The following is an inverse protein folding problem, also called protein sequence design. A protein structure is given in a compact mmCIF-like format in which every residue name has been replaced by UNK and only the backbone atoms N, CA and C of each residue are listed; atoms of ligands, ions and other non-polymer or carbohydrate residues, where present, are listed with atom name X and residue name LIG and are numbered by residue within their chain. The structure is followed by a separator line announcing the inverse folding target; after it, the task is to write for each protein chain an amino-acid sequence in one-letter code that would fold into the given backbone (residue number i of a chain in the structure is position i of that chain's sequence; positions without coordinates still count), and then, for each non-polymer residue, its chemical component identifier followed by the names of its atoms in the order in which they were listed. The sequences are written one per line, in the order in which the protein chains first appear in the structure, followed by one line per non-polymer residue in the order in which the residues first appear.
data_IF_901185082001
#
_entry.id   IF_901185082001
#
_cell.length_a   1.000
_cell.length_b   1.000
_cell.length_c   1.000
_cell.angle_alpha   90.00
_cell.angle_beta   90.00
_cell.angle_gamma   90.00
#
_symmetry.space_group_name_H-M   'P 1'
#
loop_
_entity.id
_entity.type
_entity.pdbx_description
1 polymer ?
#
# COMPACT_ATOMS: atom_id res chain seq x y z
N UNK A 1 -26.82 -43.49 -45.85
CA UNK A 1 -25.22 -43.16 -45.55
C UNK A 1 -25.22 -42.20 -46.30
N UNK A 2 -24.71 -41.16 -45.65
CA UNK A 2 -24.59 -40.33 -44.59
C UNK A 2 -24.79 -39.25 -44.03
N UNK A 3 -25.82 -39.19 -42.85
CA UNK A 3 -25.63 -37.96 -42.12
C UNK A 3 -24.56 -37.18 -41.05
N UNK A 4 -24.29 -36.17 -40.99
CA UNK A 4 -23.23 -35.30 -40.76
C UNK A 4 -24.17 -34.94 -39.33
N UNK A 5 -23.28 -35.33 -38.25
CA UNK A 5 -23.36 -34.74 -37.03
C UNK A 5 -22.15 -34.23 -36.44
N UNK A 6 -22.72 -32.66 -36.23
CA UNK A 6 -22.12 -31.75 -35.44
C UNK A 6 -21.69 -32.01 -34.14
N UNK A 7 -21.10 -32.43 -33.74
CA UNK A 7 -20.39 -32.20 -32.42
C UNK A 7 -19.74 -30.44 -31.94
N UNK A 8 -20.90 -30.19 -30.96
CA UNK A 8 -20.49 -28.96 -30.16
C UNK A 8 -19.34 -28.89 -29.35
N UNK A 9 -18.54 -28.09 -29.36
CA UNK A 9 -17.52 -27.84 -28.47
C UNK A 9 -17.80 -27.64 -27.26
N UNK A 10 -18.64 -28.07 -25.88
CA UNK A 10 -18.09 -27.99 -24.79
C UNK A 10 -16.90 -27.46 -24.26
N UNK A 11 -17.47 -25.82 -24.58
CA UNK A 11 -16.45 -25.10 -23.50
C UNK A 11 -16.53 -24.80 -22.43
N UNK A 12 -16.19 -25.52 -21.48
CA UNK A 12 -15.66 -25.73 -19.91
C UNK A 12 -15.76 -24.10 -19.66
N UNK A 13 -16.75 -23.47 -18.89
CA UNK A 13 -16.58 -22.35 -18.45
C UNK A 13 -15.72 -22.98 -17.24
N UNK A 14 -14.50 -21.91 -16.99
CA UNK A 14 -13.81 -21.89 -15.85
C UNK A 14 -14.63 -21.09 -14.64
N UNK A 15 -14.94 -21.67 -13.87
CA UNK A 15 -15.70 -20.84 -12.84
C UNK A 15 -15.02 -19.39 -12.38
N UNK A 16 -15.21 -18.43 -12.81
CA UNK A 16 -13.87 -17.09 -12.38
C UNK A 16 -14.62 -17.52 -11.18
N UNK A 17 -13.53 -17.31 -9.99
CA UNK A 17 -13.86 -17.18 -8.67
C UNK A 17 -14.05 -15.32 -8.24
N UNK A 18 -15.00 -15.09 -7.84
CA UNK A 18 -15.41 -13.73 -7.36
C UNK A 18 -14.61 -13.54 -6.51
N UNK A 19 -13.86 -12.45 -6.40
CA UNK A 19 -13.09 -12.13 -5.10
C UNK A 19 -13.62 -11.76 -3.87
N UNK A 20 -13.15 -12.24 -2.98
CA UNK A 20 -13.29 -11.92 -1.74
C UNK A 20 -13.52 -10.94 -0.76
N UNK A 21 -12.15 -10.53 -0.56
CA UNK A 21 -11.49 -9.88 0.40
C UNK A 21 -11.25 -8.44 -0.45
N UNK A 22 -11.50 -7.42 -0.18
CA UNK A 22 -10.99 -5.81 -0.38
C UNK A 22 -9.53 -5.62 1.05
N UNK A 23 -8.29 -4.81 0.16
CA UNK A 23 -7.63 -4.15 1.49
C UNK A 23 -8.04 -2.77 0.53
N UNK A 24 -7.46 -2.48 1.51
CA UNK A 24 -7.83 -0.61 2.33
C UNK A 24 -5.84 -0.56 2.41
N UNK A 25 -5.18 0.43 1.47
CA UNK A 25 -4.28 0.75 1.48
C UNK A 25 -3.85 1.79 2.44
N UNK A 26 -4.20 2.67 3.30
CA UNK A 26 -3.67 3.38 4.18
C UNK A 26 -4.80 4.57 3.97
N UNK A 27 -4.36 5.82 3.36
CA UNK A 27 -4.84 7.56 3.88
C UNK A 27 -6.16 6.95 3.22
N UNK A 28 -7.04 8.53 3.92
CA UNK A 28 -8.33 8.91 3.18
C UNK A 28 -8.37 10.42 4.23
N UNK A 29 -9.47 10.77 2.92
CA UNK A 29 -9.83 12.54 3.36
C UNK A 29 -10.59 11.94 5.03
N UNK A 30 -10.88 11.46 5.26
CA UNK A 30 -12.08 11.67 6.90
C UNK A 30 -11.09 12.42 7.66
N UNK A 31 -12.13 13.14 8.55
CA UNK A 31 -11.09 14.35 9.67
C UNK A 31 -10.93 13.22 10.84
N UNK A 32 -11.47 11.90 11.21
CA UNK A 32 -11.12 11.24 12.30
C UNK A 32 -10.86 9.93 12.16
N UNK A 33 -9.55 8.81 12.63
CA UNK A 33 -9.80 7.54 12.70
C UNK A 33 -11.04 7.19 12.67
N UNK A 34 -11.95 7.41 13.94
CA UNK A 34 -13.28 7.03 14.36
C UNK A 34 -14.39 6.83 12.92
N UNK A 35 -14.29 8.35 12.34
CA UNK A 35 -15.23 8.63 11.22
C UNK A 35 -14.86 7.42 9.94
N UNK A 36 -13.09 7.03 10.05
CA UNK A 36 -12.95 6.15 8.92
C UNK A 36 -12.97 4.79 9.11
N UNK A 37 -13.03 4.33 10.62
CA UNK A 37 -13.57 3.02 10.92
C UNK A 37 -14.69 2.74 10.58
N UNK A 38 -15.65 3.48 10.93
CA UNK A 38 -17.51 3.57 10.99
C UNK A 38 -17.55 3.38 9.58
N UNK A 39 -17.37 4.47 8.92
CA UNK A 39 -17.48 4.11 7.31
C UNK A 39 -16.83 2.77 6.36
N UNK A 40 -15.64 2.58 6.67
CA UNK A 40 -15.45 1.21 6.01
C UNK A 40 -15.91 -0.04 6.63
N UNK A 41 -16.17 -0.18 7.76
CA UNK A 41 -16.76 -1.35 8.59
C UNK A 41 -18.51 -1.20 7.97
N UNK A 42 -19.07 0.15 7.88
CA UNK A 42 -20.35 -0.16 7.38
C UNK A 42 -20.67 -0.58 5.94
N UNK A 43 -19.61 -0.22 5.08
CA UNK A 43 -19.53 -0.31 3.71
C UNK A 43 -18.90 -1.50 3.14
N UNK A 44 -18.25 -2.15 3.87
CA UNK A 44 -17.42 -3.19 3.04
C UNK A 44 -17.79 -4.30 4.36
N UNK A 45 -18.34 -4.99 4.85
CA UNK A 45 -18.99 -5.79 5.97
C UNK A 45 -18.59 -6.89 5.45
N UNK A 46 -17.98 -8.11 6.10
CA UNK A 46 -17.28 -9.76 6.03
C UNK A 46 -16.23 -9.21 4.79
N UNK A 47 -15.82 -8.55 4.68
CA UNK A 47 -15.18 -8.73 3.21
C UNK A 47 -13.36 -7.94 3.72
N UNK A 48 -13.22 -7.19 4.74
CA UNK A 48 -12.08 -7.09 5.31
C UNK A 48 -11.06 -7.52 5.93
N UNK A 49 -10.43 -8.27 6.00
CA UNK A 49 -8.89 -9.08 6.79
C UNK A 49 -8.13 -7.68 7.46
N UNK A 50 -8.10 -6.73 6.92
CA UNK A 50 -7.36 -5.55 7.62
C UNK A 50 -7.90 -4.33 7.29
N UNK A 51 -7.83 -3.20 8.59
CA UNK A 51 -8.25 -2.33 8.96
C UNK A 51 -6.90 -0.78 8.74
N UNK A 52 -6.85 -0.27 8.05
CA UNK A 52 -5.96 0.89 8.30
C UNK A 52 -6.53 2.25 9.23
N UNK A 53 -5.84 3.01 9.77
CA UNK A 53 -6.26 3.91 10.39
C UNK A 53 -6.84 5.35 9.50
N UNK A 54 -6.31 5.38 8.33
CA UNK A 54 -6.69 6.37 7.32
C UNK A 54 -6.28 6.91 7.05
N UNK A 55 -4.78 7.44 8.01
CA UNK A 55 -4.05 8.28 8.25
C UNK A 55 -4.25 9.75 8.16
N UNK A 56 -5.55 10.07 8.96
CA UNK A 56 -6.39 11.45 9.02
C UNK A 56 -5.40 12.41 9.71
N UNK A 57 -5.89 13.41 8.90
CA UNK A 57 -5.19 15.13 9.46
C UNK A 57 -3.86 15.16 8.31
N UNK A 58 -3.05 15.73 9.11
CA UNK A 58 -1.60 15.92 8.09
C UNK A 58 -1.08 14.41 7.69
N UNK A 59 -1.38 13.95 7.75
CA UNK A 59 -0.88 12.30 6.94
C UNK A 59 -1.77 11.73 5.79
N UNK A 60 -2.49 12.62 5.40
CA UNK A 60 -3.74 12.45 4.06
C UNK A 60 -2.34 12.39 3.13
N UNK A 61 -0.82 13.11 3.10
CA UNK A 61 -0.35 13.51 1.89
C UNK A 61 0.49 12.61 2.38
N UNK A 62 0.70 11.48 2.24
CA UNK A 62 1.56 10.43 2.24
C UNK A 62 2.87 10.79 3.18
N UNK A 63 3.97 10.81 2.86
CA UNK A 63 5.06 11.31 3.89
C UNK A 63 5.25 12.62 3.71
N UNK A 64 4.82 13.30 3.33
CA UNK A 64 5.25 14.93 3.49
C UNK A 64 4.90 15.45 4.50
N UNK A 65 4.29 14.86 5.70
CA UNK A 65 4.12 15.79 7.47
C UNK A 65 5.46 15.13 7.80
N UNK A 66 6.55 14.31 7.13
CA UNK A 66 8.22 14.13 7.85
C UNK A 66 8.93 15.13 7.73
N UNK A 67 8.30 16.05 6.54
CA UNK A 67 8.87 17.17 6.39
C UNK A 67 9.27 18.03 8.07
N UNK A 68 8.26 17.74 8.87
CA UNK A 68 8.38 18.53 10.00
C UNK A 68 9.73 17.59 10.64
N UNK A 69 9.80 16.63 10.71
CA UNK A 69 11.00 15.91 11.58
C UNK A 69 12.26 16.25 11.16
N UNK A 70 12.73 17.20 10.29
CA UNK A 70 13.85 17.91 9.71
C UNK A 70 13.64 18.80 10.27
N UNK A 71 12.90 19.98 11.12
CA UNK A 71 13.12 21.13 11.24
C UNK A 71 13.77 21.97 12.11
N UNK A 72 14.75 21.26 12.88
CA UNK A 72 16.03 21.58 13.45
C UNK A 72 17.35 21.52 12.37
N UNK A 73 17.18 21.39 10.85
CA UNK A 73 18.10 20.82 9.82
C UNK A 73 16.97 21.59 8.58
N UNK A 74 16.29 22.81 8.63
CA UNK A 74 15.92 22.66 7.22
C UNK A 74 16.57 23.58 5.70
N UNK A 75 17.71 23.48 5.55
CA UNK A 75 18.53 23.49 5.02
C UNK A 75 18.80 22.30 3.99
N UNK A 76 18.31 20.72 4.78
CA UNK A 76 18.50 19.42 3.85
C UNK A 76 16.90 19.05 2.98
N UNK A 77 15.75 20.11 3.63
CA UNK A 77 14.53 20.25 2.71
C UNK A 77 14.38 20.19 1.01
N UNK A 78 13.79 20.02 0.34
CA UNK A 78 13.35 20.43 -0.89
C UNK A 78 12.46 21.25 -0.57
N UNK A 79 12.70 22.45 -1.74
CA UNK A 79 11.84 23.96 -1.77
C UNK A 79 10.19 23.80 -2.41
N UNK A 80 9.17 24.37 -2.27
CA UNK A 80 7.69 24.59 -3.02
C UNK A 80 7.44 23.62 -4.02
N UNK A 81 8.75 24.21 -5.32
CA UNK A 81 8.51 23.82 -6.61
C UNK A 81 8.85 22.38 -7.38
N UNK A 82 8.90 21.70 -6.02
CA UNK A 82 9.69 20.00 -6.09
C UNK A 82 9.17 19.24 -5.49
N UNK A 83 7.72 19.72 -4.79
CA UNK A 83 7.11 18.97 -3.48
C UNK A 83 5.89 19.06 -3.51
N UNK A 84 5.32 20.98 -4.33
CA UNK A 84 3.91 21.20 -3.83
C UNK A 84 4.18 21.66 -2.65
N UNK A 85 3.42 22.87 -2.37
CA UNK A 85 2.94 23.75 -1.41
C UNK A 85 3.67 23.69 -0.09
N UNK A 86 5.19 24.19 0.20
CA UNK A 86 5.43 24.31 1.50
C UNK A 86 6.72 25.43 0.73
N UNK A 87 6.83 25.92 2.55
CA UNK A 87 7.55 27.42 2.18
C UNK A 87 9.25 26.90 1.77
N UNK A 88 9.77 27.71 0.80
CA UNK A 88 11.11 27.64 0.12
C UNK A 88 12.67 27.93 1.06
N UNK A 89 13.07 27.43 0.99
CA UNK A 89 14.65 27.68 1.85
C UNK A 89 14.93 28.45 1.23
N UNK A 90 15.84 29.66 0.92
CA UNK A 90 16.84 30.29 0.80
C UNK A 90 17.99 30.39 1.45
N UNK A 91 18.84 29.37 1.15
CA UNK A 91 20.43 29.42 1.38
C UNK A 91 21.31 30.73 1.73
N UNK A 92 21.18 31.53 2.90
CA UNK A 92 22.52 32.85 3.12
C UNK A 92 23.32 32.10 4.40
N UNK A 93 23.47 30.75 4.94
CA UNK A 93 23.81 30.18 5.92
C UNK A 93 24.74 29.05 5.67
N UNK A 94 26.12 29.30 6.36
CA UNK A 94 26.81 27.43 6.34
C UNK A 94 26.28 26.75 6.80
N UNK A 95 26.53 25.55 5.85
CA UNK A 95 25.97 24.20 6.00
C UNK A 95 26.76 23.74 6.92
N UNK A 96 25.76 23.31 8.07
CA UNK A 96 26.02 22.82 9.51
C UNK A 96 26.07 21.19 9.21
N UNK A 97 27.00 20.38 9.06
CA UNK A 97 27.08 19.33 9.27
C UNK A 97 26.40 18.00 9.87
N UNK A 98 25.55 18.41 10.20
CA UNK A 98 25.09 17.89 11.68
C UNK A 98 23.67 17.82 11.27
N UNK A 99 22.66 16.75 10.79
CA UNK A 99 21.50 16.64 10.47
C UNK A 99 20.96 16.34 11.96
N UNK A 100 19.43 16.63 12.48
CA UNK A 100 18.78 16.52 13.68
C UNK A 100 17.86 15.85 13.32
N UNK A 101 17.25 14.99 13.75
CA UNK A 101 15.88 14.54 13.67
C UNK A 101 15.04 14.41 14.67
N UNK A 102 13.89 15.01 14.58
CA UNK A 102 12.84 15.24 15.71
C UNK A 102 12.36 13.77 15.77
N UNK A 103 11.04 13.79 16.71
CA UNK A 103 10.40 11.90 16.74
C UNK A 103 9.67 12.06 15.48
N UNK A 104 9.52 10.96 14.61
CA UNK A 104 9.25 10.52 13.73
C UNK A 104 7.24 10.52 13.99
N UNK A 105 6.75 10.02 14.45
CA UNK A 105 5.16 10.17 15.11
C UNK A 105 4.82 8.91 14.52
N UNK A 106 5.02 7.88 13.96
CA UNK A 106 4.67 6.87 13.24
C UNK A 106 3.82 6.14 14.28
N UNK A 107 4.83 5.72 15.25
CA UNK A 107 4.31 5.15 16.65
C UNK A 107 3.28 5.85 17.99
N UNK A 108 3.07 7.19 17.88
CA UNK A 108 2.47 8.06 18.67
C UNK A 108 1.26 8.27 17.87
N UNK A 109 1.17 7.91 16.87
CA UNK A 109 -0.64 7.68 15.82
C UNK A 109 -0.52 6.32 15.81
N UNK A 110 -0.22 5.19 15.72
CA UNK A 110 -0.39 3.55 15.61
C UNK A 110 -0.96 3.59 16.89
N UNK A 111 -0.38 3.75 18.10
CA UNK A 111 -1.32 3.98 19.49
C UNK A 111 -2.26 4.06 19.63
N UNK A 112 -2.04 5.72 19.64
CA UNK A 112 -3.32 6.03 19.52
C UNK A 112 -4.74 5.99 18.65
N UNK A 113 -4.40 5.77 17.45
CA UNK A 113 -5.65 4.93 16.70
C UNK A 113 -6.01 3.35 17.22
N UNK A 114 -5.13 2.80 17.74
CA UNK A 114 -5.33 1.12 17.74
C UNK A 114 -6.73 1.28 19.26
N UNK A 115 -6.25 2.56 20.35
CA UNK A 115 -7.04 2.07 21.06
C UNK A 115 -8.65 2.56 20.70
N UNK A 116 -8.91 3.40 19.62
CA UNK A 116 -9.91 3.84 19.28
C UNK A 116 -10.22 2.72 18.27
N UNK A 117 -9.79 1.77 17.31
CA UNK A 117 -9.99 0.63 16.89
C UNK A 117 -10.43 -0.08 17.85
N UNK A 118 -9.93 -0.66 19.12
CA UNK A 118 -10.25 -1.55 19.88
C UNK A 118 -11.48 -0.86 20.91
N UNK A 119 -12.01 0.11 20.77
CA UNK A 119 -13.14 0.73 21.15
C UNK A 119 -14.04 0.16 20.40
N UNK A 120 -14.15 1.13 19.12
CA UNK A 120 -14.99 0.50 18.49
C UNK A 120 -15.45 -1.53 17.90
N UNK A 121 -14.25 -2.08 18.00
CA UNK A 121 -14.28 -3.35 17.99
C UNK A 121 -15.24 -3.79 18.99
N UNK A 122 -15.07 -3.73 20.32
CA UNK A 122 -15.54 -3.74 21.59
C UNK A 122 -17.56 -3.41 21.65
N UNK A 123 -17.61 -2.68 20.69
CA UNK A 123 -18.52 -2.27 20.58
C UNK A 123 -19.52 -2.65 19.31
N UNK A 124 -18.45 -3.69 18.73
CA UNK A 124 -19.38 -4.56 17.54
C UNK A 124 -19.35 -3.51 16.27
N UNK A 125 -18.88 -2.28 16.13
CA UNK A 125 -18.99 -1.59 15.08
C UNK A 125 -17.48 -2.74 14.04
N UNK A 126 -16.47 -2.78 14.54
CA UNK A 126 -15.46 -3.25 13.64
C UNK A 126 -15.42 -4.65 14.14
N UNK A 127 -15.88 -5.82 13.32
CA UNK A 127 -15.91 -7.35 13.55
C UNK A 127 -14.63 -7.73 14.32
N UNK A 128 -15.22 -8.55 14.63
CA UNK A 128 -13.96 -9.56 15.75
C UNK A 128 -13.17 -10.32 14.77
N UNK A 129 -11.78 -10.43 14.81
CA UNK A 129 -11.08 -11.13 13.87
C UNK A 129 -10.13 -10.37 12.64
N UNK A 130 -10.84 -9.03 12.61
CA UNK A 130 -9.78 -7.87 11.83
C UNK A 130 -8.66 -7.39 12.41
N UNK A 131 -7.63 -7.35 11.72
CA UNK A 131 -6.21 -6.76 12.38
C UNK A 131 -6.70 -5.64 12.15
N UNK A 132 -5.64 -4.43 12.89
CA UNK A 132 -5.16 -3.03 12.59
C UNK A 132 -4.21 -3.20 11.83
N UNK A 133 -4.12 -2.33 10.68
CA UNK A 133 -3.18 -2.19 9.58
C UNK A 133 -2.26 -0.44 10.64
N UNK A 134 -1.01 -0.95 10.32
CA UNK A 134 0.26 -0.02 10.14
C UNK A 134 0.95 0.07 9.21
N UNK A 135 0.35 1.01 8.22
CA UNK A 135 1.16 1.86 7.09
C UNK A 135 2.34 1.89 7.46
N UNK A 136 3.50 2.43 7.38
CA UNK A 136 4.84 2.56 7.36
C UNK A 136 5.44 2.72 5.94
N UNK A 137 6.05 3.93 5.64
CA UNK A 137 6.92 4.29 4.45
C UNK A 137 8.11 3.74 4.73
N UNK A 138 8.57 3.42 3.62
CA UNK A 138 10.60 2.84 3.30
C UNK A 138 11.19 3.67 3.76
N UNK A 139 12.13 4.28 4.67
CA UNK A 139 12.98 5.10 4.42
C UNK A 139 13.33 6.46 3.16
N UNK A 140 13.70 5.44 1.76
CA UNK A 140 13.73 6.03 0.59
C UNK A 140 12.53 6.85 0.29
N UNK A 141 11.05 6.26 0.85
CA UNK A 141 9.91 7.30 0.54
C UNK A 141 10.05 8.68 1.02
N UNK A 142 10.54 8.99 2.43
CA UNK A 142 10.65 9.64 2.90
C UNK A 142 11.79 10.69 2.14
N UNK A 143 13.20 10.25 2.41
CA UNK A 143 14.52 10.64 1.81
C UNK A 143 14.48 11.10 0.39
N UNK A 144 13.82 10.43 -0.05
CA UNK A 144 13.89 10.39 -1.66
C UNK A 144 13.09 11.89 -2.15
N UNK A 145 11.88 11.57 -1.44
CA UNK A 145 11.19 12.91 -1.36
C UNK A 145 11.34 14.04 -0.74
N UNK A 146 11.41 14.35 0.45
CA UNK A 146 11.59 15.23 1.45
C UNK A 146 13.11 15.75 1.02
N UNK A 147 13.93 15.17 1.02
CA UNK A 147 15.55 15.90 1.24
C UNK A 147 16.30 16.30 -0.10
N UNK A 148 17.16 17.26 -0.24
CA UNK A 148 17.95 17.36 -1.23
C UNK A 148 19.11 16.49 -1.30
N UNK A 149 19.27 16.04 -3.01
CA UNK A 149 20.19 14.54 -3.21
C UNK A 149 21.42 14.60 -2.28
N UNK A 150 21.89 15.78 -2.53
CA UNK A 150 23.60 16.14 -1.78
C UNK A 150 23.53 15.98 -0.21
N UNK A 151 22.39 15.47 0.69
CA UNK A 151 21.81 15.02 2.10
C UNK A 151 21.35 13.42 2.50
N UNK A 152 20.94 12.85 0.93
CA UNK A 152 20.43 11.88 1.35
C UNK A 152 21.13 10.63 1.75
N UNK A 153 22.36 10.05 0.81
CA UNK A 153 23.01 9.41 1.87
C UNK A 153 23.44 9.74 3.05
N UNK A 154 23.84 10.67 3.83
CA UNK A 154 24.00 11.05 4.97
C UNK A 154 23.02 10.87 5.93
N UNK A 155 21.49 11.20 5.78
CA UNK A 155 19.92 11.07 6.53
C UNK A 155 19.36 9.89 6.25
N UNK A 156 19.68 8.75 5.89
CA UNK A 156 18.89 7.84 5.34
C UNK A 156 19.29 6.81 6.59
N UNK A 157 20.58 6.79 6.47
CA UNK A 157 20.81 5.48 7.74
C UNK A 157 19.85 5.89 9.15
N UNK A 158 20.21 7.20 9.30
CA UNK A 158 19.51 7.91 10.38
C UNK A 158 17.97 8.02 10.96
N UNK A 159 17.39 8.06 9.61
CA UNK A 159 16.05 8.10 9.50
C UNK A 159 15.22 6.41 9.73
N UNK A 160 16.12 5.80 9.08
CA UNK A 160 16.12 3.93 9.31
C UNK A 160 16.18 3.81 10.50
N UNK A 161 17.06 3.86 11.34
CA UNK A 161 17.21 3.66 11.86
C UNK A 161 15.71 4.14 13.82
N UNK A 162 15.53 5.57 13.12
CA UNK A 162 14.14 6.06 13.75
C UNK A 162 13.02 5.54 13.70
N UNK A 163 13.23 5.25 12.51
CA UNK A 163 11.94 4.13 12.14
C UNK A 163 11.66 2.81 12.50
N UNK A 164 12.78 2.24 12.69
CA UNK A 164 12.69 0.70 13.44
C UNK A 164 12.55 1.25 14.63
N UNK A 165 12.80 2.25 15.47
CA UNK A 165 12.57 2.04 16.79
C UNK A 165 11.20 2.33 16.67
N UNK A 166 10.28 3.46 16.47
CA UNK A 166 9.52 3.55 15.79
C UNK A 166 8.41 1.98 15.43
N UNK A 167 8.71 1.23 14.36
CA UNK A 167 8.28 0.25 14.57
C UNK A 167 8.38 -1.01 15.67
N UNK A 168 9.25 -1.23 16.74
CA UNK A 168 9.41 -2.36 17.91
C UNK A 168 8.69 -1.43 18.46
N UNK A 169 8.27 0.02 19.02
CA UNK A 169 7.20 0.31 20.04
C UNK A 169 5.81 -0.16 19.63
N UNK A 170 5.99 0.18 18.57
CA UNK A 170 4.38 -0.42 17.85
C UNK A 170 4.03 -1.66 18.46
N UNK A 171 5.26 -2.50 17.95
CA UNK A 171 4.81 -3.80 18.25
C UNK A 171 4.80 -4.22 19.78
N UNK A 172 5.42 -3.34 20.60
CA UNK A 172 5.57 -3.57 22.04
C UNK A 172 4.11 -3.28 22.13
N UNK A 173 3.30 -2.56 21.92
CA UNK A 173 1.98 -1.93 22.34
C UNK A 173 0.88 -2.30 21.82
N UNK A 174 1.11 -3.13 20.83
CA UNK A 174 0.03 -3.73 20.00
C UNK A 174 0.30 -5.33 20.02
N UNK A 175 -0.89 -6.25 20.48
CA UNK A 175 -0.57 -7.30 20.51
C UNK A 175 -0.64 -7.97 18.75
N UNK A 176 0.70 -9.00 18.38
CA UNK A 176 0.73 -9.21 17.68
C UNK A 176 -0.64 -10.02 16.37
N UNK A 177 -1.92 -10.42 17.31
CA UNK A 177 -2.54 -11.02 17.02
C UNK A 177 -3.40 -10.57 16.24
N UNK A 178 -3.52 -8.95 16.65
CA UNK A 178 -4.11 -7.72 16.00
C UNK A 178 -3.27 -6.86 15.08
N UNK A 179 -1.99 -7.04 15.02
CA UNK A 179 -1.35 -6.40 13.90
C UNK A 179 -1.12 -7.08 13.04
N UNK A 180 -1.10 -5.47 11.99
CA UNK A 180 -0.22 -5.75 10.48
C UNK A 180 0.30 -4.85 10.08
N UNK A 181 1.90 -5.23 9.31
CA UNK A 181 2.37 -3.68 8.90
C UNK A 181 2.25 -3.86 7.39
N UNK A 182 2.54 -2.87 6.63
CA UNK A 182 2.73 -2.76 5.86
C UNK A 182 3.59 -1.41 5.03
N UNK A 183 4.69 -2.32 4.10
CA UNK A 183 5.62 -1.59 3.58
C UNK A 183 5.18 0.08 2.76
N UNK A 184 5.35 1.01 2.25
CA UNK A 184 4.74 1.45 1.22
C UNK A 184 6.12 1.66 0.34
N UNK A 185 6.07 1.05 -0.95
CA UNK A 185 7.14 1.64 -1.58
C UNK A 185 7.25 2.57 -2.64
N UNK A 186 6.66 3.55 -2.82
CA UNK A 186 6.57 4.24 -3.87
C UNK A 186 7.38 4.93 -4.81
N UNK A 187 8.76 4.99 -3.72
CA UNK A 187 9.78 5.85 -4.53
C UNK A 187 10.65 4.97 -4.92
N UNK A 188 10.45 3.75 -4.65
CA UNK A 188 11.24 2.54 -5.60
C UNK A 188 10.64 2.46 -6.17
N UNK A 189 9.20 2.34 -6.85
CA UNK A 189 8.81 2.17 -8.27
C UNK A 189 9.61 3.24 -9.42
N UNK A 190 9.37 4.49 -8.60
CA UNK A 190 9.95 5.33 -9.43
C UNK A 190 11.24 5.09 -9.76
N UNK A 191 12.29 4.76 -9.02
CA UNK A 191 13.46 4.56 -9.16
C UNK A 191 13.74 3.56 -10.43
N UNK A 192 12.64 3.02 -10.31
CA UNK A 192 12.78 1.27 -11.55
C UNK A 192 12.29 1.72 -13.12
N UNK A 193 11.29 2.63 -12.83
CA UNK A 193 10.23 2.61 -14.00
C UNK A 193 10.85 4.42 -14.86
N UNK A 194 11.12 5.38 -13.94
CA UNK A 194 11.12 6.72 -14.16
C UNK A 194 12.54 7.00 -13.81
N UNK A 195 13.62 6.44 -13.83
CA UNK A 195 15.24 6.86 -12.85
C UNK A 195 15.69 8.19 -13.31
N UNK A 196 14.98 9.32 -13.95
CA UNK A 196 15.33 10.23 -14.46
C UNK A 196 14.95 11.76 -13.57
N UNK A 197 13.86 11.23 -12.51
CA UNK A 197 13.27 12.10 -11.84
C UNK A 197 13.32 11.43 -10.17
N UNK A 198 13.47 9.81 -9.71
CA UNK A 198 13.59 9.16 -8.68
C UNK A 198 15.23 8.29 -8.47
N UNK A 199 15.90 9.57 -8.32
CA UNK A 199 17.56 9.12 -8.84
C UNK A 199 18.05 8.03 -7.14
N UNK A 200 18.77 7.29 -7.25
CA UNK A 200 19.58 6.46 -6.10
C UNK A 200 20.82 7.22 -5.79
N UNK A 201 20.98 7.03 -3.95
CA UNK A 201 22.54 7.59 -3.96
C UNK A 201 22.76 6.52 -3.23
N UNK A 202 22.81 5.10 -3.91
CA UNK A 202 23.70 4.14 -3.27
C UNK A 202 24.96 3.79 -4.06
N UNK A 203 25.81 3.60 -3.16
CA UNK A 203 27.42 3.12 -3.77
C UNK A 203 27.56 1.74 -3.83
N UNK A 204 27.68 1.79 -5.33
CA UNK A 204 28.54 0.46 -5.43
C UNK A 204 27.40 -0.56 -6.05
N UNK A 205 26.12 -0.20 -6.33
CA UNK A 205 24.89 -0.98 -6.46
C UNK A 205 23.91 -0.55 -7.28
N UNK A 206 22.99 -1.21 -8.36
CA UNK A 206 22.02 -0.64 -8.84
C UNK A 206 20.84 -0.48 -7.93
N UNK A 207 19.85 -0.18 -8.56
CA UNK A 207 19.03 0.41 -8.13
C UNK A 207 17.72 -0.86 -7.58
N UNK A 208 17.89 -1.72 -7.94
CA UNK A 208 17.00 -2.92 -7.94
C UNK A 208 17.67 -3.48 -6.37
N UNK A 209 18.94 -3.91 -6.83
CA UNK A 209 19.96 -4.44 -5.70
C UNK A 209 19.65 -3.78 -4.15
N UNK A 210 19.86 -2.38 -4.32
CA UNK A 210 19.81 -1.20 -2.87
C UNK A 210 18.37 -1.44 -2.48
N UNK A 211 17.53 -1.44 -3.20
CA UNK A 211 15.98 -1.66 -2.78
C UNK A 211 16.15 -2.43 -2.21
N UNK A 212 16.23 -3.74 -2.59
CA UNK A 212 16.20 -5.60 -2.19
C UNK A 212 16.92 -5.48 -0.56
N UNK A 213 18.09 -5.24 -0.59
CA UNK A 213 19.16 -5.19 0.63
C UNK A 213 18.11 -3.93 1.87
N UNK A 214 17.94 -3.03 1.74
CA UNK A 214 16.99 -2.37 2.65
C UNK A 214 15.64 -2.62 2.87
N UNK A 215 14.93 -3.05 1.99
CA UNK A 215 13.95 -3.84 2.07
C UNK A 215 14.13 -5.53 3.19
N UNK A 216 14.89 -6.05 2.84
CA UNK A 216 15.46 -6.84 3.99
C UNK A 216 15.74 -6.48 5.40
N UNK A 217 15.87 -5.64 5.69
CA UNK A 217 16.05 -4.95 7.10
C UNK A 217 14.75 -4.52 7.50
N UNK A 218 13.64 -3.95 6.78
CA UNK A 218 12.74 -3.64 6.96
C UNK A 218 11.96 -4.89 7.46
N UNK A 219 11.92 -5.57 6.39
CA UNK A 219 11.32 -7.01 6.79
C UNK A 219 11.41 -7.66 8.08
N UNK A 220 12.56 -7.87 8.05
CA UNK A 220 13.52 -8.54 9.07
C UNK A 220 13.29 -7.49 10.93
N UNK A 221 13.05 -6.56 10.90
CA UNK A 221 12.19 -5.83 11.79
C UNK A 221 11.12 -6.21 12.12
N UNK A 222 9.81 -6.44 11.66
CA UNK A 222 8.66 -6.97 11.84
C UNK A 222 8.84 -8.43 12.92
N UNK A 223 8.29 -8.52 13.46
CA UNK A 223 8.18 -9.48 14.82
C UNK A 223 7.58 -11.20 14.03
N UNK A 224 7.71 -11.89 14.67
CA UNK A 224 7.30 -13.40 14.12
C UNK A 224 5.77 -13.55 14.96
N UNK A 225 5.23 -13.94 13.96
CA UNK A 225 3.70 -14.00 14.01
C UNK A 225 2.90 -12.27 14.47
N UNK A 226 3.59 -11.50 13.53
CA UNK A 226 2.95 -10.16 13.12
C UNK A 226 2.50 -10.38 11.86
N UNK A 227 1.53 -9.98 11.16
CA UNK A 227 1.76 -10.29 9.77
C UNK A 227 2.17 -8.62 9.10
N UNK A 228 2.64 -8.54 7.86
CA UNK A 228 3.64 -7.72 7.04
C UNK A 228 3.21 -8.49 5.41
N UNK A 229 3.01 -6.98 5.18
CA UNK A 229 2.95 -7.16 3.41
C UNK A 229 3.61 -5.51 3.04
N UNK A 230 3.42 -5.70 1.85
CA UNK A 230 3.77 -4.10 1.13
C UNK A 230 2.86 -3.68 -0.42
N UNK A 231 2.94 -2.43 0.06
CA UNK A 231 2.10 -1.66 -1.02
C UNK A 231 3.21 -1.11 -2.54
N UNK A 232 3.28 -1.45 -3.41
CA UNK A 232 3.83 -1.00 -4.56
C UNK A 232 2.83 0.09 -5.24
N UNK A 233 3.52 1.30 -5.27
CA UNK A 233 2.98 2.36 -6.10
C UNK A 233 3.43 3.37 -7.35
N UNK A 234 2.89 3.49 -8.25
CA UNK A 234 3.57 4.48 -8.84
C UNK A 234 2.93 6.28 -8.73
N UNK A 235 2.80 6.84 -7.15
CA UNK A 235 2.53 7.36 -6.92
C UNK A 235 0.79 7.77 -7.68
N UNK A 236 0.44 8.78 -6.50
CA UNK A 236 -1.27 9.31 -7.19
C UNK A 236 -1.14 10.42 -7.02
N UNK A 237 -1.63 11.71 -7.94
CA UNK A 237 -1.50 12.99 -7.34
C UNK A 237 -2.68 13.77 -8.80
N UNK A 238 -3.90 13.44 -7.97
CA UNK A 238 -5.05 14.14 -8.91
C UNK A 238 -5.46 13.00 -9.96
N UNK A 239 -4.93 11.76 -9.20
CA UNK A 239 -5.85 10.69 -10.51
C UNK A 239 -4.65 10.57 -11.68
N UNK A 240 -3.30 10.51 -10.91
CA UNK A 240 -2.33 10.52 -12.01
C UNK A 240 -0.72 9.93 -11.50
N UNK A 241 -0.59 9.37 -12.27
CA UNK A 241 1.15 8.81 -12.12
C UNK A 241 2.25 9.14 -12.02
N UNK A 242 3.42 9.04 -11.60
CA UNK A 242 4.62 9.43 -12.10
C UNK A 242 5.00 8.84 -13.74
N UNK A 243 4.69 7.98 -13.47
CA UNK A 243 4.87 7.11 -14.87
C UNK A 243 3.30 6.28 -14.98
N UNK A 244 3.34 6.22 -16.57
CA UNK A 244 1.97 5.16 -16.44
C UNK A 244 3.09 3.90 -17.33
N UNK A 245 2.45 2.95 -16.20
CA UNK A 245 3.38 1.39 -16.59
C UNK A 245 2.77 0.82 -17.97
N UNK A 246 3.43 0.21 -18.43
CA UNK A 246 3.10 -0.23 -19.81
C UNK A 246 2.83 -1.77 -19.53
N UNK A 247 2.93 -2.64 -18.74
CA UNK A 247 2.64 -3.84 -18.60
C UNK A 247 3.00 -4.15 -16.84
N UNK A 248 2.66 -4.72 -16.20
CA UNK A 248 2.95 -5.27 -14.74
C UNK A 248 4.77 -6.05 -14.62
N UNK A 249 5.36 -5.82 -15.33
CA UNK A 249 5.88 -6.88 -15.50
C UNK A 249 7.34 -6.40 -14.35
N UNK A 250 7.53 -4.86 -14.19
CA UNK A 250 8.69 -4.42 -13.07
C UNK A 250 7.64 -4.96 -11.87
N UNK A 251 6.60 -4.52 -11.52
CA UNK A 251 5.34 -5.10 -10.25
C UNK A 251 5.93 -6.60 -10.13
N UNK A 252 5.83 -7.29 -10.89
CA UNK A 252 5.87 -8.37 -10.91
C UNK A 252 7.13 -9.00 -10.23
N UNK A 253 8.55 -8.25 -11.45
CA UNK A 253 9.82 -9.26 -10.99
C UNK A 253 10.20 -8.10 -9.24
N UNK A 254 10.07 -7.25 -9.09
CA UNK A 254 10.48 -6.60 -8.07
C UNK A 254 9.50 -7.32 -6.95
N UNK A 255 8.25 -7.76 -6.67
CA UNK A 255 7.56 -8.93 -6.04
C UNK A 255 7.86 -10.32 -5.65
N UNK A 256 8.31 -10.39 -6.85
CA UNK A 256 9.54 -11.82 -6.43
C UNK A 256 10.69 -11.79 -5.94
N UNK A 257 11.28 -10.44 -6.00
CA UNK A 257 12.58 -10.31 -5.46
C UNK A 257 12.26 -10.11 -4.13
N UNK A 258 11.42 -8.56 -3.72
CA UNK A 258 11.27 -8.82 -1.98
C UNK A 258 10.52 -9.85 -1.07
N UNK A 259 9.94 -10.66 -2.15
CA UNK A 259 9.51 -11.86 -1.42
C UNK A 259 10.55 -12.89 -1.13
N UNK A 260 11.38 -13.16 -1.93
CA UNK A 260 12.37 -13.75 -1.70
C UNK A 260 13.70 -13.26 -0.70
N UNK A 261 14.34 -11.93 -0.61
CA UNK A 261 14.70 -11.14 0.30
C UNK A 261 13.99 -11.00 1.54
N UNK A 262 12.51 -10.76 1.99
CA UNK A 262 12.20 -11.04 3.34
C UNK A 262 12.59 -11.79 4.12
N UNK A 263 12.41 -13.01 4.03
CA UNK A 263 13.26 -14.23 5.11
C UNK A 263 11.68 -14.66 5.81
N UNK A 264 10.88 -14.61 5.66
CA UNK A 264 9.39 -14.78 5.99
C UNK A 264 8.18 -14.73 5.46
N UNK A 265 7.23 -15.27 5.79
CA UNK A 265 6.63 -14.87 5.17
C UNK A 265 5.46 -13.98 4.87
N UNK A 266 5.40 -13.14 3.43
CA UNK A 266 4.93 -12.10 2.92
C UNK A 266 3.39 -12.42 2.98
N UNK A 267 2.55 -11.76 4.07
CA UNK A 267 1.18 -12.09 4.17
C UNK A 267 0.31 -11.41 3.22
N UNK A 268 0.90 -10.45 2.25
CA UNK A 268 -0.31 -9.83 1.28
C UNK A 268 0.72 -8.85 -0.14
N UNK A 269 0.30 -9.14 -0.77
CA UNK A 269 0.74 -7.68 -1.81
C UNK A 269 -0.06 -7.10 -1.96
N UNK A 270 0.17 -5.78 -2.22
CA UNK A 270 -0.51 -4.64 -3.13
C UNK A 270 0.10 -4.57 -4.60
N UNK A 271 -0.77 -4.27 -5.38
CA UNK A 271 -0.32 -3.41 -6.54
C UNK A 271 -1.29 -3.16 -7.61
N UNK A 272 -0.79 -1.53 -8.11
CA UNK A 272 -2.02 -0.57 -8.81
C UNK A 272 -2.12 -1.17 -10.24
N UNK A 273 -3.42 -1.01 -10.68
CA UNK A 273 -3.75 -1.14 -11.99
C UNK A 273 -4.47 0.00 -12.57
N UNK A 274 -4.11 0.95 -13.27
CA UNK A 274 -4.46 2.20 -13.77
C UNK A 274 -5.51 1.74 -14.66
N UNK A 275 -6.85 2.94 -14.24
CA UNK A 275 -8.38 2.83 -14.84
C UNK A 275 -8.43 2.79 -16.37
N UNK A 276 -7.60 3.03 -17.55
CA UNK A 276 -7.79 2.25 -18.59
C UNK A 276 -7.49 0.98 -19.31
N UNK A 277 -6.21 0.09 -18.09
CA UNK A 277 -5.92 -1.29 -18.46
C UNK A 277 -7.18 -2.05 -18.29
N UNK A 278 -7.45 -3.03 -19.47
CA UNK A 278 -8.23 -3.55 -19.52
C UNK A 278 -7.84 -4.90 -20.76
N UNK A 279 -6.53 -4.66 -21.20
CA UNK A 279 -5.74 -5.46 -21.87
C UNK A 279 -5.07 -6.89 -21.84
N UNK A 280 -5.01 -7.59 -21.93
CA UNK A 280 -4.56 -8.93 -21.38
C UNK A 280 -3.04 -8.96 -21.50
N UNK A 281 -2.48 -8.15 -22.36
CA UNK A 281 -0.67 -7.84 -22.72
C UNK A 281 -0.03 -7.19 -20.74
N UNK A 282 -1.02 -6.15 -20.35
CA UNK A 282 -1.09 -5.64 -19.43
C UNK A 282 -0.89 -6.15 -17.70
N UNK A 283 -1.98 -7.49 -18.01
CA UNK A 283 -1.52 -8.74 -16.66
C UNK A 283 -0.83 -9.68 -17.17
N UNK A 284 -0.88 -9.88 -18.68
CA UNK A 284 0.35 -11.13 -18.90
C UNK A 284 1.26 -11.59 -18.23
N UNK A 285 1.73 -10.28 -17.46
CA UNK A 285 3.33 -11.42 -16.04
C UNK A 285 3.16 -11.21 -15.04
N UNK A 286 1.31 -11.35 -14.73
CA UNK A 286 1.00 -11.98 -13.66
C UNK A 286 1.43 -13.30 -13.36
N UNK A 287 1.68 -13.97 -14.58
CA UNK A 287 1.69 -15.48 -14.98
C UNK A 287 3.20 -16.03 -14.27
N UNK A 288 3.73 -14.96 -14.05
CA UNK A 288 5.43 -14.99 -13.60
C UNK A 288 5.32 -15.05 -11.69
N UNK A 289 4.15 -14.46 -11.34
CA UNK A 289 4.30 -14.71 -9.84
C UNK A 289 5.08 -15.80 -9.00
N UNK A 290 5.96 -15.76 -8.53
CA UNK A 290 6.51 -16.79 -7.22
C UNK A 290 6.09 -16.31 -6.12
N UNK A 291 5.05 -16.47 -5.26
CA UNK A 291 4.37 -16.51 -4.36
C UNK A 291 4.25 -17.99 -3.17
N UNK A 292 4.78 -17.66 -2.27
CA UNK A 292 4.21 -18.84 -1.02
C UNK A 292 2.67 -19.05 -1.08
N UNK A 293 1.97 -20.11 -1.16
CA UNK A 293 0.45 -20.35 -1.34
C UNK A 293 -0.27 -19.36 -0.13
N UNK A 294 -0.18 -19.22 1.04
CA UNK A 294 -0.10 -18.09 2.06
C UNK A 294 -0.07 -16.83 1.73
N UNK A 295 0.48 -15.92 0.36
CA UNK A 295 0.22 -14.75 0.54
C UNK A 295 -0.90 -14.23 -0.56
N UNK A 296 -1.70 -13.49 0.33
CA UNK A 296 -2.73 -12.95 -0.39
C UNK A 296 -2.07 -11.93 -1.36
N UNK A 297 -2.97 -11.82 -2.89
CA UNK A 297 -2.47 -11.00 -3.69
C UNK A 297 -3.72 -9.83 -4.04
N UNK A 298 -3.42 -8.41 -3.83
CA UNK A 298 -4.82 -7.93 -4.10
C UNK A 298 -4.45 -6.62 -5.50
N UNK A 299 -5.07 -6.94 -6.09
CA UNK A 299 -5.66 -5.68 -7.57
C UNK A 299 -5.84 -4.96 -7.14
N UNK A 300 -5.27 -3.24 -7.33
CA UNK A 300 -5.78 -1.80 -7.71
C UNK A 300 -6.84 -1.86 -8.39
N UNK A 301 -8.15 -2.63 -8.96
CA UNK A 301 -8.67 -2.31 -9.87
C UNK A 301 -10.20 -1.20 -9.96
N UNK A 302 -10.22 -1.33 -8.75
CA UNK A 302 -11.53 -0.73 -8.19
C UNK A 302 -11.18 1.52 -8.79
N UNK A 303 -11.69 1.60 -9.33
CA UNK A 303 -12.32 2.81 -9.69
C UNK A 303 -13.34 3.56 -8.93
N UNK A 304 -13.25 5.03 -8.90
CA UNK A 304 -14.57 5.28 -8.99
C UNK A 304 -15.71 5.64 -10.13
N UNK A 305 -16.91 5.61 -9.80
CA UNK A 305 -18.12 5.53 -10.81
C UNK A 305 -17.64 4.73 -12.18
N UNK A 306 -17.05 3.43 -11.62
CA UNK A 306 -16.42 2.60 -12.92
C UNK A 306 -16.90 1.11 -12.50
N UNK A 307 -17.60 0.32 -12.10
CA UNK A 307 -18.20 -0.70 -12.04
C UNK A 307 -17.72 -1.56 -13.44
N UNK A 308 -18.32 -1.18 -13.91
CA UNK A 308 -18.26 -2.18 -15.84
C UNK A 308 -17.04 -1.94 -15.70
N UNK A 309 -16.01 -0.89 -16.03
CA UNK A 309 -14.64 -1.27 -16.30
C UNK A 309 -13.84 -2.07 -15.07
N UNK A 310 -14.27 -2.25 -14.08
CA UNK A 310 -13.39 -2.89 -12.65
C UNK A 310 -14.23 -4.34 -13.02
N UNK A 311 -15.49 -4.68 -13.38
CA UNK A 311 -15.80 -6.14 -13.67
C UNK A 311 -14.80 -7.01 -14.88
N UNK A 312 -14.67 -5.75 -15.77
CA UNK A 312 -14.06 -6.37 -17.01
C UNK A 312 -12.34 -6.28 -16.62
N UNK A 313 -11.82 -5.26 -15.74
CA UNK A 313 -10.55 -5.37 -15.41
C UNK A 313 -10.37 -6.79 -14.48
N UNK A 314 -11.27 -7.30 -13.39
CA UNK A 314 -11.43 -8.32 -12.70
C UNK A 314 -11.46 -9.77 -13.90
N UNK A 315 -12.29 -9.66 -14.77
CA UNK A 315 -12.60 -10.83 -15.71
C UNK A 315 -10.94 -10.79 -16.47
N UNK A 316 -10.44 -10.12 -17.27
CA UNK A 316 -9.19 -9.69 -17.49
C UNK A 316 -7.80 -10.75 -17.07
N UNK A 317 -7.88 -9.90 -15.88
CA UNK A 317 -6.94 -10.35 -14.43
C UNK A 317 -6.81 -11.81 -14.30
N UNK A 318 -8.36 -12.46 -13.72
CA UNK A 318 -8.90 -13.87 -13.96
C UNK A 318 -7.99 -14.74 -14.67
N UNK A 319 -8.03 -14.04 -15.70
CA UNK A 319 -7.13 -15.38 -17.12
C UNK A 319 -5.60 -15.46 -16.72
N UNK A 320 -4.88 -14.59 -15.91
CA UNK A 320 -3.74 -14.91 -16.05
C UNK A 320 -3.38 -14.94 -13.82
N UNK A 321 -3.81 -14.58 -12.85
CA UNK A 321 -4.00 -14.93 -11.57
C UNK A 321 -5.59 -15.43 -11.26
N UNK A 322 -5.55 -16.61 -10.26
CA UNK A 322 -6.87 -17.36 -10.19
C UNK A 322 -7.51 -16.61 -9.35
N UNK A 323 -6.38 -16.84 -8.05
CA UNK A 323 -6.94 -16.27 -6.59
C UNK A 323 -6.22 -14.65 -6.43
N UNK A 324 -7.16 -13.86 -6.02
CA UNK A 324 -6.72 -12.20 -5.54
C UNK A 324 -8.01 -11.62 -5.15
N UNK A 325 -7.63 -10.48 -4.09
CA UNK A 325 -8.51 -9.74 -3.60
C UNK A 325 -8.26 -8.40 -4.28
N UNK A 326 -9.63 -7.66 -4.20
CA UNK A 326 -9.75 -5.66 -5.03
C UNK A 326 -9.36 -5.34 -3.88
N UNK A 327 -8.82 -4.25 -4.73
CA UNK A 327 -8.08 -2.69 -3.76
C UNK A 327 -8.40 -1.72 -5.19
N UNK A 328 -8.51 -0.70 -4.76
CA UNK A 328 -7.95 1.10 -5.23
C UNK A 328 -6.40 0.69 -5.64
N UNK A 329 -6.30 1.62 -6.32
CA UNK A 329 -4.94 1.80 -6.94
C UNK A 329 -4.00 2.34 -5.41
N UNK A 330 -4.33 3.39 -4.76
CA UNK A 330 -3.74 4.09 -4.04
C UNK A 330 -4.19 4.57 -2.82
N UNK A 331 -4.03 4.85 -1.73
CA UNK A 331 -4.99 5.47 -0.70
C UNK A 331 -5.77 6.76 -0.73
N UNK A 332 -7.10 6.94 -0.42
CA UNK A 332 -7.98 7.58 -0.36
C UNK A 332 -7.60 9.21 0.17
N UNK A 333 -6.20 9.32 0.40
CA UNK A 333 -5.71 10.82 1.04
C UNK A 333 -6.26 12.26 0.70
N UNK A 334 -6.01 12.26 -1.00
CA UNK A 334 -6.48 12.83 -1.24
C UNK A 334 -7.78 13.09 -2.67
N UNK A 335 -8.60 11.90 -2.15
CA UNK A 335 -9.77 11.52 -2.67
C UNK A 335 -10.83 12.48 -2.49
N UNK A 336 -11.83 13.26 -2.83
CA UNK A 336 -13.20 13.44 -2.77
C UNK A 336 -14.09 12.60 -1.99
N UNK A 337 -14.93 13.45 -1.10
CA UNK A 337 -15.63 12.20 -0.22
C UNK A 337 -17.04 11.09 -1.46
N UNK A 338 -17.07 11.94 -2.19
CA UNK A 338 -18.20 11.27 -2.69
C UNK A 338 -17.96 10.24 -4.18
N UNK A 339 -16.49 10.56 -4.61
CA UNK A 339 -15.27 9.63 -5.27
C UNK A 339 -15.08 8.35 -4.06
N UNK A 340 -14.83 8.27 -2.76
CA UNK A 340 -14.90 7.06 -1.54
C UNK A 340 -15.93 6.42 -2.20
N UNK A 341 -17.16 7.13 -1.38
CA UNK A 341 -18.02 6.79 -1.39
C UNK A 341 -18.69 5.89 -3.10
N UNK A 342 -18.59 6.49 -3.94
CA UNK A 342 -18.45 5.79 -5.25
C UNK A 342 -17.40 4.57 -5.45
N UNK A 343 -16.52 4.26 -4.95
CA UNK A 343 -15.50 3.47 -4.93
C UNK A 343 -16.25 2.37 -3.80
N UNK A 344 -16.55 2.84 -2.70
CA UNK A 344 -16.36 1.74 -1.75
C UNK A 344 -17.96 0.60 -2.28
N UNK A 345 -18.35 1.39 -3.01
CA UNK A 345 -19.94 0.67 -3.86
C UNK A 345 -19.79 0.23 -4.79
N UNK A 346 -18.26 0.34 -5.29
CA UNK A 346 -18.17 -0.52 -6.53
C UNK A 346 -17.32 -1.69 -5.97
N UNK A 347 -16.80 -1.62 -4.77
CA UNK A 347 -16.03 -2.53 -4.53
C UNK A 347 -16.52 -3.94 -3.82
N UNK A 348 -18.26 -3.12 -2.71
CA UNK A 348 -19.21 -3.81 -2.72
C UNK A 348 -19.70 -4.59 -3.32
N UNK A 349 -19.96 -4.44 -4.54
CA UNK A 349 -20.51 -5.06 -5.45
C UNK A 349 -19.78 -5.85 -5.94
N UNK A 350 -18.23 -5.94 -6.68
CA UNK A 350 -17.42 -6.60 -7.31
C UNK A 350 -17.10 -8.24 -5.84
N UNK A 351 -17.09 -7.97 -5.11
CA UNK A 351 -16.79 -8.68 -3.87
C UNK A 351 -17.79 -9.74 -2.85
N UNK A 352 -17.76 -10.82 -2.74
CA UNK A 352 -18.90 -11.51 -1.83
C UNK A 352 -18.23 -11.37 -0.58
N UNK A 353 -18.89 -11.17 0.41
CA UNK A 353 -18.87 -11.28 1.78
C UNK A 353 -18.67 -12.51 2.85
N UNK A 354 -17.39 -13.37 3.40
CA UNK A 354 -17.89 -13.91 4.27
C UNK A 354 -18.66 -13.88 5.05
N UNK A 355 -19.50 -14.44 5.50
CA UNK A 355 -20.74 -14.05 6.20
C UNK A 355 -20.55 -15.11 7.28
N UNK A 356 -19.98 -15.75 6.99
CA UNK A 356 -19.31 -17.17 7.91
C UNK A 356 -19.10 -17.08 9.01
N UNK A 357 -17.89 -16.22 9.13
CA UNK A 357 -17.45 -15.44 10.50
C UNK A 357 -18.32 -14.76 11.37
N UNK A 358 -19.64 -14.49 10.91
CA UNK A 358 -20.74 -13.56 11.72
C UNK A 358 -21.61 -14.45 12.64
N UNK A 359 -22.05 -16.01 11.73
CA UNK A 359 -22.80 -16.44 12.21
C UNK A 359 -22.50 -17.78 12.94
N UNK A 360 -20.81 -18.02 13.04
CA UNK A 360 -20.37 -19.42 13.59
C UNK A 360 -19.56 -18.99 15.65
N UNK A 361 -20.28 -17.73 15.87
CA UNK A 361 -19.87 -17.15 17.09
C UNK A 361 -21.35 -16.74 17.84
N UNK A 362 -22.53 -17.18 17.63
CA UNK A 362 -23.92 -17.05 18.26
C UNK A 362 -24.42 -18.48 18.52
N UNK A 363 -23.85 -19.37 18.14
CA UNK A 363 -24.04 -20.84 18.64
C UNK A 363 -22.86 -21.41 19.73
#
# INVERSE_FOLDING_TARGET
MSSVSLKGSETSSKDQSTPRHVHLVGSSPYATNTEFFESMSAALPGRLIHLPDGETGKRNYFVRWQMEVFDASPHILKGYEQIGDYKAYQSDAVLSSQIKLGPLGYDDHAIASYAEFLKLRNQGTIPQGVRFQVSLPTPLNVIGICLLPEYQAEAEPMYEKALMAALRRIQDAIPKEDLSIQWDMAYEIGMLEFPEAFTSWFDGVDNKQGILERFARLAGGVDEGVEMGFHLCYGDIDHKHFVEPKDMGVLVDLTNELSGVARRVVDWIHVPVPKNRTDEAYFAPLKDLRLKSETQVYLGLAHAWDLEGTKERIRVASEFLHEFGVSTECGFGRTEKDEVLSVLGVLAEVTEPELHQLLDKKL
#
